data_IF_393684563731
#
_entry.id   IF_393684563731
#
_cell.length_a   1.000
_cell.length_b   1.000
_cell.length_c   1.000
_cell.angle_alpha   90.00
_cell.angle_beta   90.00
_cell.angle_gamma   90.00
#
_symmetry.space_group_name_H-M   'P 1'
#
loop_
_entity.id
_entity.type
_entity.pdbx_description
1 polymer ?
#
# COMPACT_ATOMS: atom_id res chain seq x y z
N UNK A 1 1.81 11.99 -9.72
CA UNK A 1 0.99 10.48 -9.44
C UNK A 1 0.23 10.78 -8.68
N UNK A 2 -1.25 10.00 -9.01
CA UNK A 2 -2.41 9.43 -8.47
C UNK A 2 -2.58 8.37 -7.40
N UNK A 3 -3.47 8.28 -6.73
CA UNK A 3 -4.00 6.80 -6.30
C UNK A 3 -3.65 5.37 -6.78
N UNK A 4 -4.22 5.70 -7.86
CA UNK A 4 -4.21 5.13 -8.86
C UNK A 4 -2.85 4.59 -9.75
N UNK A 5 -2.24 5.70 -10.18
CA UNK A 5 -0.74 5.02 -10.81
C UNK A 5 0.11 4.55 -9.59
N UNK A 6 0.03 4.78 -8.16
CA UNK A 6 0.36 3.81 -7.06
C UNK A 6 0.08 2.90 -6.49
N UNK A 7 -0.89 2.53 -6.31
CA UNK A 7 -1.92 1.52 -7.15
C UNK A 7 -1.20 -0.13 -7.56
N UNK A 8 -1.27 1.00 -9.04
CA UNK A 8 -0.81 0.24 -10.33
C UNK A 8 0.14 -0.28 -10.61
N UNK A 9 1.57 0.12 -9.59
CA UNK A 9 2.73 -0.24 -9.94
C UNK A 9 3.05 -1.29 -8.49
N UNK A 10 2.64 -1.52 -7.44
CA UNK A 10 2.65 -2.86 -6.78
C UNK A 10 1.65 -3.61 -7.27
N UNK A 11 0.78 -3.35 -7.98
CA UNK A 11 -0.06 -4.66 -8.54
C UNK A 11 0.03 -5.27 -9.69
N UNK A 12 0.86 -4.10 -10.24
CA UNK A 12 1.59 -4.38 -11.45
C UNK A 12 2.55 -5.45 -11.07
N UNK A 13 3.66 -5.46 -10.45
CA UNK A 13 4.34 -6.17 -9.72
C UNK A 13 4.08 -7.44 -8.94
N UNK A 14 2.97 -7.81 -8.26
CA UNK A 14 2.45 -8.72 -8.01
C UNK A 14 2.03 -9.54 -9.15
N UNK A 15 1.20 -9.04 -10.29
CA UNK A 15 0.59 -9.50 -11.17
C UNK A 15 1.28 -10.26 -12.35
N UNK A 16 2.82 -9.75 -12.73
CA UNK A 16 3.70 -10.41 -13.15
C UNK A 16 4.19 -11.54 -12.15
N UNK A 17 3.90 -11.36 -11.57
CA UNK A 17 4.57 -13.15 -10.37
C UNK A 17 3.30 -13.56 -10.27
N UNK A 18 2.10 -13.58 -10.89
CA UNK A 18 1.17 -14.81 -11.19
C UNK A 18 -0.05 -14.54 -9.91
N UNK A 19 0.33 -13.53 -8.95
CA UNK A 19 -0.43 -13.26 -7.65
C UNK A 19 -1.74 -12.21 -7.59
N UNK A 20 -1.60 -11.64 -9.03
CA UNK A 20 -2.85 -10.70 -9.24
C UNK A 20 -3.91 -10.96 -8.70
N UNK A 21 -4.55 -11.90 -8.92
CA UNK A 21 -6.17 -12.41 -8.27
C UNK A 21 -6.24 -12.13 -7.04
N UNK A 22 -4.71 -12.23 -6.22
CA UNK A 22 -5.09 -12.75 -4.62
C UNK A 22 -4.74 -11.04 -4.15
N UNK A 23 -4.47 -10.25 -4.68
CA UNK A 23 -4.22 -8.70 -4.49
C UNK A 23 -5.88 -8.29 -4.39
N UNK A 24 -6.51 -8.46 -3.57
CA UNK A 24 -7.89 -8.11 -3.73
C UNK A 24 -8.42 -6.85 -2.81
N UNK A 25 -7.69 -6.31 -2.50
CA UNK A 25 -7.32 -4.99 -1.48
C UNK A 25 -6.99 -3.44 -2.01
N UNK A 26 -7.29 -2.27 -2.01
CA UNK A 26 -6.26 -1.04 -2.25
C UNK A 26 -4.61 -1.04 -1.75
N UNK A 27 -3.95 -0.58 -2.30
CA UNK A 27 -2.46 -0.61 -1.56
C UNK A 27 -2.86 0.46 -0.75
N UNK A 28 -3.29 1.68 -0.02
CA UNK A 28 -3.22 1.99 1.12
C UNK A 28 -4.28 3.17 1.05
N UNK A 29 -4.22 4.16 2.05
CA UNK A 29 -5.11 4.94 2.38
C UNK A 29 -4.37 6.44 3.58
N UNK A 30 -4.79 7.88 3.30
CA UNK A 30 -4.72 8.14 4.43
C UNK A 30 -4.55 7.88 5.38
N UNK A 31 -3.99 8.85 6.48
CA UNK A 31 -3.92 8.41 7.34
C UNK A 31 -4.19 10.02 8.50
N UNK A 32 -5.24 10.28 9.69
CA UNK A 32 -5.73 10.97 10.32
C UNK A 32 -6.52 10.70 11.13
N UNK A 33 -7.67 11.73 11.66
CA UNK A 33 -8.99 11.41 12.49
C UNK A 33 -9.44 10.30 12.33
N UNK A 34 -9.48 9.32 11.12
CA UNK A 34 -10.86 8.35 10.40
C UNK A 34 -9.55 7.04 10.20
N UNK A 35 -9.73 5.84 10.32
CA UNK A 35 -9.25 4.96 10.35
C UNK A 35 -8.78 4.46 8.71
N UNK A 36 -9.80 5.02 7.71
CA UNK A 36 -9.40 5.31 6.03
C UNK A 36 -10.02 6.76 5.74
N UNK A 37 -9.19 7.50 5.25
CA UNK A 37 -8.98 8.87 4.75
C UNK A 37 -8.54 9.12 3.42
N UNK A 38 -9.21 10.13 2.94
CA UNK A 38 -8.31 10.54 1.98
C UNK A 38 -7.06 11.18 1.89
N UNK A 39 -5.48 10.78 1.10
CA UNK A 39 -5.80 10.33 0.15
C UNK A 39 -5.86 9.15 -0.16
N UNK A 40 -6.54 8.17 -1.06
CA UNK A 40 -6.89 6.53 -1.63
C UNK A 40 -5.22 6.41 -2.63
N UNK A 41 -5.01 5.38 -2.13
CA UNK A 41 -3.92 4.27 -2.91
C UNK A 41 -4.51 3.35 -3.66
N UNK A 42 -5.60 3.34 -4.98
CA UNK A 42 -6.69 2.05 -5.15
C UNK A 42 -6.55 2.45 -6.62
N UNK A 43 -7.35 1.61 -7.43
CA UNK A 43 -7.42 1.14 -8.87
C UNK A 43 -8.67 2.68 -9.27
N UNK A 44 -9.02 2.90 -8.54
CA UNK A 44 -10.22 3.72 -9.00
C UNK A 44 -10.23 5.62 -7.99
N UNK A 45 -8.80 5.36 -7.61
CA UNK A 45 -7.82 7.35 -7.17
C UNK A 45 -7.61 7.52 -8.24
N UNK A 46 -8.37 8.36 -9.09
CA UNK A 46 -7.13 8.66 -10.07
C UNK A 46 -7.04 10.59 -9.71
N UNK A 47 -7.19 10.83 -8.59
CA UNK A 47 -6.81 12.55 -8.35
C UNK A 47 -5.71 12.16 -7.57
N UNK A 48 -4.32 13.39 -8.04
CA UNK A 48 -3.26 13.32 -7.72
C UNK A 48 -3.08 13.15 -6.57
N UNK A 49 -2.00 12.71 -6.13
CA UNK A 49 -1.48 12.17 -4.54
C UNK A 49 -1.08 13.83 -4.10
N UNK A 50 -1.49 14.21 -2.81
CA UNK A 50 -1.05 15.51 -2.61
C UNK A 50 0.00 15.26 -1.46
N UNK A 51 1.04 16.69 -1.89
CA UNK A 51 1.94 17.02 -1.11
C UNK A 51 2.19 17.17 0.43
N UNK A 52 2.77 16.35 1.47
CA UNK A 52 2.34 15.96 2.87
C UNK A 52 1.53 15.19 3.31
N UNK A 53 0.86 14.58 2.46
CA UNK A 53 0.02 13.47 3.01
C UNK A 53 0.78 12.29 3.88
N UNK A 54 0.27 11.80 4.48
CA UNK A 54 0.81 10.08 5.26
C UNK A 54 -0.12 9.63 4.59
N UNK A 55 0.45 8.43 4.07
CA UNK A 55 -0.58 7.19 3.77
C UNK A 55 0.21 6.11 4.02
N UNK A 56 -1.01 5.25 3.93
CA UNK A 56 -0.54 3.66 3.92
C UNK A 56 -0.28 3.19 3.03
N UNK A 57 0.85 2.18 2.60
CA UNK A 57 1.27 1.42 1.63
C UNK A 57 1.31 -0.05 2.00
N UNK A 58 0.49 -0.52 1.73
CA UNK A 58 0.18 -2.36 2.30
C UNK A 58 -0.17 -3.45 1.07
N UNK A 59 0.74 -3.87 0.18
CA UNK A 59 0.41 -4.71 -0.49
C UNK A 59 -0.24 -5.61 0.09
N UNK A 60 -0.66 -6.91 -0.59
CA UNK A 60 -0.91 -8.06 0.12
C UNK A 60 -1.82 -9.08 -0.59
N UNK A 61 -1.54 -10.30 -0.35
CA UNK A 61 -1.88 -11.47 -0.97
C UNK A 61 -2.65 -12.41 0.08
N UNK A 62 -3.67 -13.17 -0.35
CA UNK A 62 -4.47 -13.95 0.47
C UNK A 62 -4.62 -15.32 -0.20
N UNK A 63 -4.80 -16.14 0.02
CA UNK A 63 -5.05 -17.48 -0.64
C UNK A 63 -6.50 -17.91 0.37
N UNK A 64 -7.72 -18.09 -0.08
CA UNK A 64 -8.95 -18.37 0.67
C UNK A 64 -8.62 -19.95 1.09
N UNK A 65 -8.57 -20.18 2.22
CA UNK A 65 -8.42 -21.08 3.28
C UNK A 65 -7.43 -21.57 3.41
N UNK A 66 -6.31 -20.95 3.25
CA UNK A 66 -5.25 -21.08 3.16
C UNK A 66 -3.80 -19.82 4.34
N UNK A 67 -4.44 -19.00 3.65
CA UNK A 67 -3.74 -17.59 4.84
C UNK A 67 -3.26 -16.52 3.67
N UNK A 68 -2.70 -15.62 4.03
CA UNK A 68 -2.42 -14.64 3.41
C UNK A 68 -0.94 -14.21 4.16
N UNK A 69 -0.62 -12.91 3.65
CA UNK A 69 0.61 -11.86 3.99
C UNK A 69 0.69 -10.43 3.55
N UNK A 70 0.60 -9.47 4.31
CA UNK A 70 0.57 -8.60 3.92
C UNK A 70 1.43 -7.44 4.78
N UNK A 71 2.25 -6.58 4.44
CA UNK A 71 3.61 -5.57 4.93
C UNK A 71 2.98 -4.39 4.92
N UNK A 72 2.91 -3.50 6.11
CA UNK A 72 2.34 -2.17 6.15
C UNK A 72 3.81 -1.52 6.29
N UNK A 73 3.76 0.00 6.19
CA UNK A 73 4.47 1.12 6.09
C UNK A 73 3.69 2.13 6.08
N UNK A 74 3.70 3.04 6.85
CA UNK A 74 3.35 4.37 6.61
C UNK A 74 4.36 5.58 6.11
N UNK A 75 3.73 6.13 5.28
CA UNK A 75 5.06 6.80 4.26
C UNK A 75 4.17 8.16 4.14
N UNK A 76 5.21 9.28 4.17
CA UNK A 76 5.11 10.92 4.25
C UNK A 76 5.59 10.98 2.51
N UNK A 77 4.41 12.31 2.05
CA UNK A 77 4.58 12.32 0.57
C UNK A 77 5.28 14.14 0.93
N UNK A 78 6.23 14.18 1.07
CA UNK A 78 7.13 15.29 1.16
C UNK A 78 7.39 15.67 -0.20
N UNK A 79 7.68 17.24 -0.35
CA UNK A 79 8.11 17.96 -1.21
C UNK A 79 9.44 17.56 -1.96
N UNK A 80 10.24 16.80 -1.49
CA UNK A 80 12.01 16.36 -1.82
C UNK A 80 12.24 14.80 -2.00
N UNK A 81 10.66 14.71 -1.85
CA UNK A 81 10.70 12.73 -1.93
C UNK A 81 10.06 12.00 -1.01
N UNK A 82 9.59 11.24 -1.24
CA UNK A 82 8.69 10.09 -0.06
C UNK A 82 9.87 9.97 0.76
N UNK A 83 9.27 9.38 2.05
CA UNK A 83 10.17 9.32 3.44
C UNK A 83 9.30 8.01 4.13
N UNK A 84 9.63 6.74 4.13
CA UNK A 84 9.41 5.94 5.02
C UNK A 84 9.62 6.18 6.61
N UNK A 85 8.28 6.28 7.47
CA UNK A 85 8.20 6.44 8.63
C UNK A 85 8.24 5.57 9.93
N UNK A 86 7.92 3.98 9.26
CA UNK A 86 7.75 3.01 9.63
C UNK A 86 9.20 2.18 9.93
N UNK A 87 9.62 1.27 10.75
CA UNK A 87 11.03 0.87 10.42
C UNK A 87 10.97 -0.58 10.67
N UNK A 88 9.48 -0.98 10.72
CA UNK A 88 9.48 -2.46 11.53
C UNK A 88 10.27 -3.32 10.35
N UNK A 89 10.65 -4.69 10.30
CA UNK A 89 11.54 -5.15 9.25
C UNK A 89 9.99 -5.67 8.51
N UNK A 90 10.48 -5.82 7.09
CA UNK A 90 9.61 -6.32 6.07
C UNK A 90 10.24 -7.30 6.28
N UNK A 91 11.15 -8.24 6.31
CA UNK A 91 11.49 -9.64 6.02
C UNK A 91 10.71 -10.75 6.84
N UNK A 92 11.11 -11.85 6.45
CA UNK A 92 10.16 -13.08 7.35
C UNK A 92 10.80 -13.14 8.55
N UNK A 93 10.24 -13.20 9.90
CA UNK A 93 10.42 -13.38 11.19
C UNK A 93 9.80 -14.63 11.95
N UNK A 94 10.50 -15.63 11.90
CA UNK A 94 10.01 -16.82 12.31
C UNK A 94 10.10 -16.58 13.99
N UNK A 95 8.71 -16.81 14.61
CA UNK A 95 8.83 -16.77 16.29
C UNK A 95 8.34 -18.19 16.23
N UNK A 96 9.45 -18.78 16.99
CA UNK A 96 9.05 -20.27 17.18
C UNK A 96 9.05 -21.06 18.56
#
# INVERSE_FOLDING_TARGET
>A
MSGRDADGVARGYIEDRGFGELFGHSLGHGIGLEVHEAPRLAKTAESPLVEGAVVTVEPGIYRPGWGGVRIEDDVHLGAGGTQVLTSFPRELIEIG
#
